data_IF_683509882403
#
_entry.id   IF_683509882403
#
_cell.length_a   1.000
_cell.length_b   1.000
_cell.length_c   1.000
_cell.angle_alpha   90.00
_cell.angle_beta   90.00
_cell.angle_gamma   90.00
#
_symmetry.space_group_name_H-M   'P 1'
#
loop_
_entity.id
_entity.type
_entity.pdbx_description
1 polymer ?
#
# COMPACT_ATOMS: atom_id res chain seq x y z
N UNK A 1 -26.32 -6.15 4.21
CA UNK A 1 -26.42 -5.48 2.41
C UNK A 1 -25.60 -6.69 1.78
N UNK A 2 -26.48 -7.10 0.67
CA UNK A 2 -25.27 -7.56 -0.40
C UNK A 2 -24.77 -6.92 -1.04
N UNK A 3 -23.34 -6.97 -1.13
CA UNK A 3 -22.17 -6.60 -1.88
C UNK A 3 -22.80 -6.38 -3.47
N UNK A 4 -22.78 -5.27 -4.31
CA UNK A 4 -23.08 -5.65 -5.62
C UNK A 4 -21.38 -5.85 -6.12
N UNK A 5 -21.54 -6.42 -7.57
CA UNK A 5 -20.39 -6.95 -8.21
C UNK A 5 -19.59 -5.93 -8.41
N UNK A 6 -18.10 -6.11 -8.94
CA UNK A 6 -17.15 -5.70 -9.23
C UNK A 6 -17.92 -4.96 -10.66
N UNK A 7 -18.42 -5.61 -11.45
CA UNK A 7 -19.15 -4.88 -12.84
C UNK A 7 -20.13 -4.06 -11.94
N UNK A 8 -20.99 -4.15 -11.72
CA UNK A 8 -22.07 -3.43 -10.98
C UNK A 8 -21.80 -1.97 -10.94
N UNK A 9 -20.36 -1.67 -10.06
CA UNK A 9 -19.67 -1.01 -9.36
C UNK A 9 -18.93 -0.23 -10.71
N UNK A 10 -18.39 -1.06 -11.21
CA UNK A 10 -17.91 -0.13 -12.42
C UNK A 10 -18.45 0.43 -13.64
N UNK A 11 -19.52 0.53 -13.75
CA UNK A 11 -20.99 0.54 -14.44
C UNK A 11 -21.29 1.77 -13.69
N UNK A 12 -21.55 2.31 -12.66
CA UNK A 12 -22.29 2.89 -11.52
C UNK A 12 -20.36 4.13 -11.44
N UNK A 13 -19.47 3.71 -11.33
CA UNK A 13 -18.56 4.87 -11.44
C UNK A 13 -18.11 5.30 -12.69
N UNK A 14 -18.88 4.82 -13.62
CA UNK A 14 -18.63 5.55 -15.09
C UNK A 14 -19.69 6.31 -15.68
N UNK A 15 -20.63 6.30 -14.53
CA UNK A 15 -21.74 7.24 -14.54
C UNK A 15 -21.55 8.53 -13.77
N UNK A 16 -21.04 8.61 -12.88
CA UNK A 16 -20.18 9.42 -12.00
C UNK A 16 -19.22 10.92 -12.53
N UNK A 17 -19.59 11.97 -11.99
CA UNK A 17 -19.25 13.23 -12.93
C UNK A 17 -17.81 12.71 -12.15
N UNK A 18 -16.89 13.88 -12.12
CA UNK A 18 -14.70 13.04 -11.93
C UNK A 18 -15.10 14.07 -10.06
N UNK A 19 -16.13 15.04 -10.32
CA UNK A 19 -16.03 15.39 -8.19
C UNK A 19 -16.68 14.09 -7.91
N UNK A 20 -17.34 13.54 -8.28
CA UNK A 20 -17.99 12.51 -7.00
C UNK A 20 -17.26 11.60 -7.48
N UNK A 21 -16.67 11.29 -7.84
CA UNK A 21 -15.75 10.46 -8.11
C UNK A 21 -14.29 10.68 -7.01
N UNK A 22 -14.13 11.52 -7.06
CA UNK A 22 -13.22 12.53 -6.04
C UNK A 22 -13.23 12.33 -4.98
N UNK A 23 -14.48 12.58 -4.50
CA UNK A 23 -15.55 12.47 -3.09
C UNK A 23 -15.66 10.78 -2.65
N UNK A 24 -15.79 9.91 -3.35
CA UNK A 24 -15.79 8.24 -3.21
C UNK A 24 -14.55 8.11 -3.12
N UNK A 25 -13.28 8.59 -3.72
CA UNK A 25 -11.83 8.12 -3.38
C UNK A 25 -11.56 9.08 -2.50
N UNK A 26 -12.03 9.74 -1.40
CA UNK A 26 -11.49 10.36 -0.31
C UNK A 26 -12.72 9.79 0.77
N UNK A 27 -13.73 9.39 0.42
CA UNK A 27 -14.38 8.54 1.65
C UNK A 27 -13.94 6.81 1.81
N UNK A 28 -13.34 6.45 0.48
CA UNK A 28 -12.64 5.57 0.84
C UNK A 28 -11.07 5.41 1.67
N UNK A 29 -10.53 6.05 1.31
CA UNK A 29 -9.20 6.50 2.46
C UNK A 29 -9.13 6.76 3.80
N UNK A 30 -10.40 7.05 4.16
CA UNK A 30 -10.98 7.70 5.04
C UNK A 30 -11.16 6.49 6.04
N UNK A 31 -12.10 5.22 5.20
CA UNK A 31 -12.34 4.04 6.12
C UNK A 31 -11.24 3.42 5.95
N UNK A 32 -10.38 2.97 5.38
CA UNK A 32 -9.11 2.11 5.41
C UNK A 32 -7.49 2.42 5.09
N UNK A 33 -6.83 2.34 6.43
CA UNK A 33 -5.50 2.91 6.32
C UNK A 33 -4.69 2.50 4.85
N UNK A 34 -4.71 1.20 4.19
CA UNK A 34 -4.28 0.94 2.95
C UNK A 34 -5.08 1.37 2.19
N UNK A 35 -6.33 1.79 1.86
CA UNK A 35 -6.94 2.66 0.97
C UNK A 35 -5.84 3.98 0.91
N UNK A 36 -5.88 4.53 1.87
CA UNK A 36 -4.97 5.61 1.75
C UNK A 36 -3.74 5.97 1.42
N UNK A 37 -3.08 4.50 1.74
CA UNK A 37 -1.57 4.13 1.36
C UNK A 37 -1.43 4.26 -0.20
N UNK A 38 -2.82 3.27 -0.51
CA UNK A 38 -2.46 3.24 -2.04
C UNK A 38 -2.83 3.98 -2.87
N UNK A 39 -3.96 4.86 -2.16
CA UNK A 39 -3.80 6.46 -2.94
C UNK A 39 -2.61 7.19 -3.07
N UNK A 40 -1.88 7.18 -1.85
CA UNK A 40 -0.81 7.87 -1.88
C UNK A 40 0.49 7.61 -2.93
N UNK A 41 0.41 6.27 -2.48
CA UNK A 41 1.29 5.53 -3.85
C UNK A 41 0.53 5.84 -5.11
N UNK A 42 -0.76 5.84 -5.73
CA UNK A 42 -1.05 5.92 -7.07
C UNK A 42 -0.83 7.53 -7.72
N UNK A 43 -0.72 8.23 -6.79
CA UNK A 43 -1.03 9.66 -7.11
C UNK A 43 0.50 10.52 -6.92
N UNK A 44 1.19 9.92 -5.83
CA UNK A 44 2.57 10.70 -6.07
C UNK A 44 3.12 10.15 -6.17
N UNK A 45 3.44 8.44 -6.20
CA UNK A 45 4.72 7.86 -5.76
C UNK A 45 4.82 6.85 -7.06
N UNK A 46 3.78 6.48 -7.66
CA UNK A 46 3.74 6.16 -9.27
C UNK A 46 4.64 6.45 -10.35
N UNK A 47 4.66 7.64 -10.13
CA UNK A 47 5.05 8.52 -11.49
C UNK A 47 6.70 8.42 -10.99
N UNK A 48 6.61 7.62 -9.93
CA UNK A 48 8.43 7.79 -10.17
C UNK A 48 9.25 6.31 -9.20
N UNK A 49 8.38 5.04 -9.82
CA UNK A 49 8.73 3.53 -9.49
C UNK A 49 10.38 3.89 -8.81
N UNK A 50 11.31 3.87 -9.58
CA UNK A 50 12.64 3.61 -8.79
C UNK A 50 12.71 4.36 -7.85
N UNK A 51 12.84 5.71 -7.78
CA UNK A 51 12.47 6.63 -6.29
C UNK A 51 11.97 5.89 -5.09
N UNK A 52 10.53 5.51 -5.60
CA UNK A 52 9.99 4.33 -4.20
C UNK A 52 10.28 3.20 -3.95
N UNK A 53 11.35 2.50 -5.11
CA UNK A 53 11.98 1.19 -4.96
C UNK A 53 13.06 1.64 -3.88
N UNK A 54 13.45 2.52 -4.15
CA UNK A 54 15.01 2.98 -3.03
C UNK A 54 14.98 3.91 -2.01
N UNK A 55 13.33 4.08 -1.68
CA UNK A 55 13.21 4.68 -0.53
C UNK A 55 12.54 3.43 0.05
N UNK A 56 11.77 2.07 -0.73
CA UNK A 56 11.65 1.04 0.23
C UNK A 56 13.05 0.38 1.24
N UNK A 57 14.03 0.15 -0.05
CA UNK A 57 15.04 -0.26 0.29
C UNK A 57 15.89 0.08 1.57
N UNK A 58 16.16 1.60 1.41
CA UNK A 58 16.53 2.39 2.49
C UNK A 58 15.86 2.29 4.33
N UNK A 59 14.09 2.00 3.65
CA UNK A 59 13.31 1.84 4.74
C UNK A 59 13.73 0.27 5.50
N UNK A 60 14.15 -0.83 4.99
CA UNK A 60 14.47 -2.37 5.20
C UNK A 60 15.60 -1.73 5.71
N UNK A 61 16.86 -1.32 5.40
CA UNK A 61 18.14 -1.17 5.64
C UNK A 61 18.12 -0.28 7.29
N UNK A 62 17.73 0.65 7.29
CA UNK A 62 17.21 1.01 8.16
C UNK A 62 16.53 0.64 9.18
N UNK A 63 15.71 -0.33 9.13
CA UNK A 63 15.03 -1.46 9.97
C UNK A 63 16.06 -2.57 10.28
N UNK A 64 17.12 -2.44 9.46
CA UNK A 64 17.75 -3.65 9.88
C UNK A 64 19.06 -3.29 11.15
N UNK A 65 19.43 -2.06 10.80
CA UNK A 65 20.10 -1.55 11.59
C UNK A 65 19.21 -0.98 13.39
N UNK A 66 18.53 -0.98 13.05
CA UNK A 66 17.57 -0.89 14.58
C UNK A 66 17.37 -1.93 15.07
N UNK A 67 17.95 -3.25 14.57
CA UNK A 67 17.63 -4.44 15.37
C UNK A 67 18.41 -4.52 16.50
N UNK A 68 17.49 -4.91 17.52
CA UNK A 68 17.97 -5.30 18.89
C UNK A 68 18.84 -6.69 18.86
N UNK A 69 20.21 -6.40 18.73
CA UNK A 69 21.13 -7.94 18.39
C UNK A 69 21.16 -8.67 20.33
N UNK A 70 20.85 -7.92 20.66
CA UNK A 70 21.10 -8.48 22.48
C UNK A 70 20.95 -10.10 22.73
N UNK A 71 19.57 -10.31 21.74
CA UNK A 71 19.35 -11.43 21.86
C UNK A 71 18.60 -12.09 20.32
N UNK A 72 19.51 -13.41 20.15
CA UNK A 72 18.85 -13.97 19.17
C UNK A 72 17.10 -14.41 18.59
N UNK A 73 16.08 -14.36 19.71
CA UNK A 73 14.88 -13.80 19.34
C UNK A 73 14.76 -13.16 18.82
N UNK A 74 15.14 -11.66 19.49
CA UNK A 74 14.69 -10.17 19.09
C UNK A 74 15.49 -10.52 17.52
N UNK A 75 16.64 -10.69 17.09
CA UNK A 75 16.76 -10.56 15.73
C UNK A 75 15.94 -11.35 15.00
N UNK A 76 15.17 -12.58 14.93
CA UNK A 76 14.67 -13.41 14.18
C UNK A 76 13.08 -13.08 14.01
N UNK A 77 12.80 -12.49 15.57
CA UNK A 77 11.44 -11.63 15.57
C UNK A 77 11.36 -10.37 14.62
N UNK A 78 12.51 -9.84 14.64
CA UNK A 78 12.35 -8.45 14.00
C UNK A 78 13.05 -8.63 12.24
N UNK A 79 13.73 -9.69 12.55
CA UNK A 79 14.07 -10.43 11.01
C UNK A 79 12.15 -10.78 9.80
N UNK A 80 11.93 -11.35 10.96
CA UNK A 80 10.54 -11.89 10.24
C UNK A 80 9.27 -10.96 10.06
N UNK A 81 9.62 -9.88 11.21
CA UNK A 81 8.71 -8.57 11.02
C UNK A 81 9.15 -7.67 9.40
N UNK A 82 10.24 -7.56 9.51
CA UNK A 82 10.84 -6.79 8.24
C UNK A 82 10.31 -7.28 6.73
N UNK A 83 10.85 -9.28 6.71
CA UNK A 83 10.38 -9.72 5.90
C UNK A 83 8.81 -9.62 5.13
N UNK A 84 8.33 -9.87 6.47
CA UNK A 84 6.28 -9.45 5.94
C UNK A 84 6.28 -8.23 5.87
N UNK A 85 6.55 -7.21 6.09
CA UNK A 85 6.33 -5.84 5.86
C UNK A 85 6.83 -5.73 4.22
N UNK A 86 8.18 -6.33 3.33
CA UNK A 86 8.58 -5.94 2.43
C UNK A 86 7.80 -7.10 1.76
N UNK A 87 7.15 -8.04 1.97
CA UNK A 87 6.49 -9.07 1.01
C UNK A 87 5.02 -8.27 0.62
N UNK A 88 4.57 -7.25 2.04
CA UNK A 88 2.70 -6.44 1.85
C UNK A 88 3.47 -4.98 0.55
N UNK A 89 4.42 -4.52 0.63
CA UNK A 89 4.81 -3.36 -0.46
C UNK A 89 5.04 -4.21 -1.23
N UNK A 90 5.96 -5.28 -1.56
CA UNK A 90 6.05 -5.98 -3.04
C UNK A 90 4.36 -5.98 -3.87
N UNK A 91 3.52 -6.91 -2.56
CA UNK A 91 2.16 -7.33 -3.27
C UNK A 91 1.22 -6.05 -3.56
N UNK A 92 1.37 -4.99 -2.86
CA UNK A 92 1.10 -3.67 -3.64
C UNK A 92 1.63 -3.57 -4.89
N UNK A 93 3.21 -3.45 -5.10
CA UNK A 93 3.61 -3.08 -6.59
C UNK A 93 3.09 -4.10 -7.69
N UNK A 94 3.10 -5.12 -7.42
CA UNK A 94 2.45 -6.40 -7.96
C UNK A 94 1.31 -6.44 -8.46
N UNK A 95 -0.07 -5.93 -6.99
CA UNK A 95 -1.13 -5.86 -7.52
C UNK A 95 -1.67 -4.62 -8.52
N UNK A 96 -0.56 -3.80 -8.78
CA UNK A 96 -1.39 -2.67 -9.29
C UNK A 96 -0.77 -2.56 -11.23
N UNK A 97 -0.48 -3.78 -11.54
CA UNK A 97 0.62 -4.33 -12.96
C UNK A 97 -0.63 -5.41 -13.67
N UNK A 98 -1.99 -5.55 -13.08
CA UNK A 98 -2.70 -6.37 -13.34
C UNK A 98 -3.98 -5.76 -13.98
#
# INVERSE_FOLDING_TARGET
MKAASIVEIKKELSHKSSEELAELCLRLSRFKKENKELLTYLLFESHNEEDYIESVKSYIDTQFEQINTASYFYIRKSARKILTNTKKIHSVLTNQRN
#
